data_IF_014179368355
#
_entry.id   IF_014179368355
#
_cell.length_a   1.000
_cell.length_b   1.000
_cell.length_c   1.000
_cell.angle_alpha   90.00
_cell.angle_beta   90.00
_cell.angle_gamma   90.00
#
_symmetry.space_group_name_H-M   'P 1'
#
loop_
_entity.id
_entity.type
_entity.pdbx_description
1 polymer ?
#
# COMPACT_ATOMS: atom_id res chain seq x y z
N UNK A 1 10.14 -0.14 -17.84
CA UNK A 1 9.99 0.28 -16.48
C UNK A 1 9.77 -0.68 -16.03
N UNK A 2 10.60 -1.14 -14.59
CA UNK A 2 10.62 -2.46 -13.65
C UNK A 2 9.03 -2.70 -13.02
N UNK A 3 8.62 -3.80 -13.03
CA UNK A 3 7.56 -4.09 -12.17
C UNK A 3 7.60 -3.38 -10.85
N UNK A 4 8.60 -3.13 -10.24
CA UNK A 4 8.92 -2.40 -9.02
C UNK A 4 8.13 -1.05 -9.15
N UNK A 5 8.89 -0.83 -9.84
CA UNK A 5 8.58 0.86 -10.25
C UNK A 5 6.96 1.54 -10.63
N UNK A 6 6.18 0.44 -11.61
CA UNK A 6 4.94 0.91 -11.84
C UNK A 6 4.41 0.76 -10.22
N UNK A 7 4.44 -0.43 -10.16
CA UNK A 7 3.60 -1.09 -8.35
C UNK A 7 3.67 0.53 -7.15
N UNK A 8 4.91 1.06 -7.21
CA UNK A 8 5.26 1.91 -6.34
C UNK A 8 4.56 3.29 -6.90
N UNK A 9 4.50 3.46 -8.48
CA UNK A 9 4.01 5.12 -8.73
C UNK A 9 2.51 4.36 -8.56
N UNK A 10 1.52 3.31 -9.15
CA UNK A 10 0.25 2.93 -9.25
C UNK A 10 -0.55 3.32 -7.76
N UNK A 11 0.44 2.21 -6.86
CA UNK A 11 -0.04 2.09 -5.26
C UNK A 11 0.07 3.37 -4.44
N UNK A 12 1.14 3.93 -4.53
CA UNK A 12 2.10 5.08 -4.01
C UNK A 12 0.54 6.24 -4.41
N UNK A 13 0.70 6.74 -5.59
CA UNK A 13 -1.01 7.40 -6.03
C UNK A 13 -2.16 7.80 -5.41
N UNK A 14 -2.35 5.83 -5.35
CA UNK A 14 -3.44 5.40 -4.11
C UNK A 14 -3.65 5.78 -3.36
N UNK A 15 -2.51 5.31 -2.43
CA UNK A 15 -2.51 5.59 -1.29
C UNK A 15 -2.15 7.13 -0.93
N UNK A 16 -1.82 8.29 -1.70
CA UNK A 16 -1.70 9.58 -1.50
C UNK A 16 -3.01 10.17 -1.84
N UNK A 17 -3.70 9.76 -2.99
CA UNK A 17 -5.42 10.02 -3.16
C UNK A 17 -6.23 9.90 -1.50
N UNK A 18 -5.92 8.40 -0.97
CA UNK A 18 -6.78 8.14 0.20
C UNK A 18 -6.50 9.10 1.56
N UNK A 19 -4.92 9.60 1.51
CA UNK A 19 -4.43 10.35 2.58
C UNK A 19 -5.19 11.62 2.02
N UNK A 20 -5.17 11.92 0.96
CA UNK A 20 -6.05 13.87 1.20
C UNK A 20 -7.53 13.39 1.11
N UNK A 21 -8.16 12.22 0.80
CA UNK A 21 -9.48 12.48 1.52
C UNK A 21 -9.54 12.42 3.06
N UNK A 22 -7.87 11.49 3.86
CA UNK A 22 -8.48 11.54 5.25
C UNK A 22 -8.06 12.99 5.68
N UNK A 23 -7.29 13.66 4.79
CA UNK A 23 -6.62 15.00 5.29
C UNK A 23 -8.25 15.82 5.17
N UNK A 24 -8.99 15.61 4.28
CA UNK A 24 -9.96 16.46 3.67
C UNK A 24 -11.07 16.07 4.24
N UNK A 25 -11.56 15.25 5.43
CA UNK A 25 -12.39 14.70 6.30
C UNK A 25 -11.94 15.29 7.48
N UNK A 26 -10.75 15.37 8.47
CA UNK A 26 -9.93 15.76 9.30
C UNK A 26 -9.97 17.33 9.38
N UNK A 27 -10.08 17.82 7.90
CA UNK A 27 -10.17 19.81 7.70
C UNK A 27 -11.48 19.64 8.07
N UNK A 28 -12.50 19.38 7.15
CA UNK A 28 -13.46 19.82 6.98
C UNK A 28 -15.25 19.65 7.64
N UNK A 29 -14.77 18.04 8.00
CA UNK A 29 -15.78 17.55 8.76
C UNK A 29 -15.77 17.30 10.40
N UNK A 30 -14.27 17.54 10.73
CA UNK A 30 -14.69 17.00 12.13
C UNK A 30 -14.37 15.85 12.38
N UNK A 31 -15.43 14.60 11.57
CA UNK A 31 -15.43 13.59 12.06
C UNK A 31 -13.95 12.26 11.69
N UNK A 32 -14.13 11.56 12.54
CA UNK A 32 -12.65 10.89 12.04
C UNK A 32 -13.07 9.82 11.04
N UNK A 33 -14.27 9.55 10.45
CA UNK A 33 -14.94 8.85 9.70
C UNK A 33 -13.99 8.77 8.37
N UNK A 34 -13.99 9.78 7.78
CA UNK A 34 -12.96 9.20 6.59
C UNK A 34 -11.36 9.12 6.54
N UNK A 35 -11.02 9.30 8.13
CA UNK A 35 -9.59 9.00 8.35
C UNK A 35 -9.69 7.15 8.45
N UNK A 36 -10.91 6.75 8.77
CA UNK A 36 -11.00 5.17 9.24
C UNK A 36 -11.26 4.47 8.23
N UNK A 37 -12.21 4.98 7.29
CA UNK A 37 -12.45 4.45 5.78
C UNK A 37 -11.67 4.54 5.15
N UNK A 38 -10.74 5.45 4.78
CA UNK A 38 -9.25 5.85 3.91
C UNK A 38 -8.52 4.81 4.79
N UNK A 39 -8.13 4.53 6.11
CA UNK A 39 -7.16 3.30 6.55
C UNK A 39 -8.15 1.88 5.58
N UNK A 40 -9.71 1.59 6.00
CA UNK A 40 -9.65 0.53 5.82
C UNK A 40 -9.44 0.10 4.18
N UNK A 41 -9.94 1.01 3.21
CA UNK A 41 -9.52 0.93 1.88
C UNK A 41 -7.72 0.66 1.62
N UNK A 42 -6.59 1.28 2.65
CA UNK A 42 -5.66 0.80 2.76
C UNK A 42 -5.34 -0.65 2.92
N UNK A 43 -6.33 -0.85 3.92
CA UNK A 43 -5.50 -1.76 4.11
C UNK A 43 -6.05 -3.11 3.42
N UNK A 44 -7.41 -3.18 3.03
CA UNK A 44 -8.31 -4.32 1.43
C UNK A 44 -7.26 -4.14 0.68
N UNK A 45 -6.37 -3.11 0.19
CA UNK A 45 -5.85 -2.88 -0.86
C UNK A 45 -3.91 -3.01 -0.64
N UNK A 46 -3.78 -2.90 0.76
CA UNK A 46 -2.36 -3.01 1.16
C UNK A 46 -2.09 -4.44 1.40
N UNK A 47 -2.65 -5.11 1.75
CA UNK A 47 -2.55 -6.53 2.42
C UNK A 47 -2.87 -6.14 3.90
N UNK A 48 -3.81 -7.46 4.88
CA UNK A 48 -4.01 -6.82 6.12
C UNK A 48 -3.44 -6.79 7.45
N UNK A 49 -1.39 -6.52 6.88
CA UNK A 49 -0.71 -6.05 7.46
C UNK A 49 -0.87 -4.26 7.77
N UNK A 50 -1.46 -3.87 6.71
CA UNK A 50 -1.47 -2.58 7.18
C UNK A 50 -2.83 -2.29 8.56
N UNK A 51 -3.06 -3.25 8.74
CA UNK A 51 -4.08 -3.31 10.20
C UNK A 51 -2.96 -2.93 11.48
N UNK A 52 -1.44 -3.29 11.01
CA UNK A 52 -0.84 -2.96 12.40
C UNK A 52 -0.44 -1.67 12.61
N UNK A 53 -0.86 -0.56 11.67
CA UNK A 53 -1.23 0.57 12.12
C UNK A 53 -1.99 1.09 13.13
N UNK A 54 -2.69 0.42 13.37
CA UNK A 54 -4.05 0.60 14.66
C UNK A 54 -3.18 0.17 15.91
N UNK A 55 -2.21 -0.87 15.67
CA UNK A 55 -1.77 -1.13 17.07
C UNK A 55 -0.37 -0.11 17.49
N UNK A 56 -0.02 1.35 16.57
CA UNK A 56 0.65 2.32 16.61
C UNK A 56 0.13 3.35 16.65
N UNK A 57 -1.20 3.56 16.03
CA UNK A 57 -1.26 4.81 15.71
C UNK A 57 -3.12 4.56 16.37
N UNK A 58 -3.84 6.21 17.11
CA UNK A 58 -5.21 6.20 17.40
C UNK A 58 -5.38 6.24 16.07
N UNK A 59 -6.89 5.48 16.33
CA UNK A 59 -8.14 5.41 15.24
C UNK A 59 -8.34 6.28 14.68
N UNK A 60 -8.36 6.01 12.95
CA UNK A 60 -8.88 7.15 12.26
C UNK A 60 -8.31 8.58 11.94
N UNK A 61 -6.96 8.60 12.83
CA UNK A 61 -6.09 9.83 12.55
C UNK A 61 -5.56 9.40 10.72
N UNK A 62 -5.60 10.71 10.39
CA UNK A 62 -4.32 10.75 9.35
C UNK A 62 -3.12 10.23 9.31
N UNK A 63 -2.48 10.50 10.24
CA UNK A 63 -1.37 9.63 10.67
C UNK A 63 -1.63 8.05 10.63
N UNK A 64 -2.36 7.39 11.20
CA UNK A 64 -3.04 6.21 11.00
C UNK A 64 -2.57 5.90 9.21
N UNK A 65 -3.93 6.69 8.51
CA UNK A 65 -3.55 6.73 6.92
C UNK A 65 -2.24 6.32 6.63
N UNK A 66 -1.49 7.31 6.94
CA UNK A 66 -0.17 7.75 6.30
C UNK A 66 0.52 6.35 6.64
N UNK A 67 0.70 5.70 7.82
CA UNK A 67 1.57 4.51 8.17
C UNK A 67 1.01 3.55 7.50
N UNK A 68 -0.32 3.28 7.34
CA UNK A 68 -1.20 1.80 6.91
C UNK A 68 -0.59 2.02 5.23
N UNK A 69 -0.33 3.21 4.24
CA UNK A 69 0.27 3.39 3.42
C UNK A 69 1.43 3.14 3.06
N UNK A 70 2.36 3.89 3.88
CA UNK A 70 3.84 3.54 3.48
C UNK A 70 4.08 1.84 4.07
N UNK A 71 3.34 1.12 4.97
CA UNK A 71 3.08 -0.47 5.35
C UNK A 71 2.99 -1.28 3.89
N UNK A 72 1.86 -0.98 3.69
CA UNK A 72 1.29 -1.25 2.16
C UNK A 72 2.19 -1.47 0.58
N UNK A 73 2.86 -0.17 0.56
CA UNK A 73 3.79 0.42 -0.28
C UNK A 73 5.09 -0.38 -0.30
N UNK A 74 5.77 -0.73 0.66
CA UNK A 74 6.86 -1.55 1.37
C UNK A 74 6.31 -3.10 0.79
N UNK A 75 5.34 -3.38 1.47
CA UNK A 75 5.06 -4.81 0.87
C UNK A 75 4.51 -5.38 -0.75
N UNK A 76 4.12 -4.44 -0.93
CA UNK A 76 3.47 -4.39 -2.45
C UNK A 76 4.85 -4.22 -3.25
N UNK A 77 6.05 -3.52 -2.63
CA UNK A 77 7.50 -3.49 -3.20
C UNK A 77 8.69 -4.74 -3.37
N UNK A 78 8.05 -5.25 -2.25
CA UNK A 78 9.04 -6.68 -1.72
C UNK A 78 7.93 -7.69 -2.86
N UNK A 79 6.45 -7.69 -2.90
CA UNK A 79 6.15 -8.81 -3.72
C UNK A 79 6.01 -8.43 -5.09
N UNK A 80 6.41 -7.09 -5.65
CA UNK A 80 7.19 -6.74 -7.16
C UNK A 80 8.52 -7.65 -7.40
N UNK A 81 9.45 -7.46 -6.30
CA UNK A 81 11.00 -7.91 -6.58
C UNK A 81 11.17 -9.82 -6.13
N UNK A 82 10.03 -10.04 -5.56
CA UNK A 82 9.72 -11.36 -5.45
C UNK A 82 9.38 -11.89 -6.84
N UNK A 83 8.21 -11.19 -7.53
CA UNK A 83 7.80 -11.68 -8.55
C UNK A 83 8.51 -11.74 -9.78
N UNK A 84 9.35 -10.32 -9.91
CA UNK A 84 10.45 -10.05 -11.16
C UNK A 84 12.03 -11.84 -10.72
N UNK A 85 12.43 -12.11 -9.79
CA UNK A 85 12.97 -12.88 -9.06
C UNK A 85 12.69 -14.17 -9.53
N UNK A 86 11.06 -14.30 -9.70
CA UNK A 86 10.20 -15.97 -9.78
C UNK A 86 10.47 -15.90 -11.18
N UNK A 87 10.22 -15.06 -11.90
CA UNK A 87 10.26 -14.71 -13.45
C UNK A 87 11.59 -15.22 -14.25
N UNK A 88 12.62 -14.59 -13.77
CA UNK A 88 13.72 -14.56 -13.89
C UNK A 88 14.34 -16.09 -13.85
N UNK A 89 13.84 -16.51 -12.57
CA UNK A 89 13.97 -18.32 -12.55
C UNK A 89 13.26 -18.94 -13.10
N UNK A 90 11.99 -19.05 -13.92
CA UNK A 90 11.41 -19.63 -14.45
C UNK A 90 11.81 -19.44 -16.23
N UNK A 91 12.74 -18.38 -16.42
CA UNK A 91 13.03 -18.30 -18.01
C UNK A 91 14.09 -19.38 -17.79
N UNK A 92 15.27 -18.84 -16.91
CA UNK A 92 16.23 -19.97 -16.88
C UNK A 92 15.76 -21.21 -16.97
N UNK A 93 15.12 -21.83 -16.30
CA UNK A 93 14.74 -23.06 -16.09
C UNK A 93 14.00 -23.48 -17.38
N UNK A 94 13.57 -22.37 -18.57
CA UNK A 94 13.36 -23.01 -19.60
C UNK A 94 14.07 -23.05 -20.77
N UNK A 95 15.16 -22.33 -20.96
CA UNK A 95 16.04 -22.35 -21.35
C UNK A 95 17.30 -23.45 -21.48
N UNK A 96 17.46 -23.97 -20.20
CA UNK A 96 17.88 -25.09 -19.98
C UNK A 96 17.35 -26.48 -20.04
N UNK A 97 16.07 -26.14 -20.40
CA UNK A 97 15.06 -27.71 -21.07
C UNK A 97 15.09 -28.03 -22.56
N UNK A 98 15.71 -26.90 -23.17
CA UNK A 98 15.81 -26.62 -24.72
C UNK A 98 16.82 -27.57 -25.16
#
# INVERSE_FOLDING_TARGET
>A
MTKTRKVILIYGAWSLLLLCIALYGAVFTTHGEFGVSSHLWLTITGLPLSLLSWLVTPHGTVLGTLVAGVIGLLQWSAVAEVSSRWEEWRKSKRENHE
#
